data_IF_161935320380
#
_entry.id   IF_161935320380
#
_cell.length_a   1.000
_cell.length_b   1.000
_cell.length_c   1.000
_cell.angle_alpha   90.00
_cell.angle_beta   90.00
_cell.angle_gamma   90.00
#
_symmetry.space_group_name_H-M   'P 1'
#
loop_
_entity.id
_entity.type
_entity.pdbx_description
1 polymer ?
#
# COMPACT_ATOMS: atom_id res chain seq x y z
N UNK A 1 9.46 -9.03 -20.02
CA UNK A 1 9.11 -9.55 -18.97
C UNK A 1 8.87 -9.17 -17.34
N UNK A 2 8.61 -7.50 -17.40
CA UNK A 2 8.55 -7.09 -16.50
C UNK A 2 7.00 -6.59 -15.91
N UNK A 3 5.97 -7.01 -17.11
CA UNK A 3 4.69 -6.93 -16.68
C UNK A 3 4.11 -8.02 -15.93
N UNK A 4 4.46 -9.42 -16.25
CA UNK A 4 4.19 -10.93 -15.45
C UNK A 4 4.07 -10.42 -13.93
N UNK A 5 5.57 -10.12 -13.50
CA UNK A 5 5.90 -9.63 -11.99
C UNK A 5 4.88 -8.44 -11.90
N UNK A 6 4.29 -7.56 -12.20
CA UNK A 6 3.96 -6.46 -11.92
C UNK A 6 2.54 -7.09 -10.81
N UNK A 7 1.83 -7.71 -12.27
CA UNK A 7 0.64 -8.40 -12.19
C UNK A 7 0.16 -9.36 -10.87
N UNK A 8 1.65 -9.65 -10.89
CA UNK A 8 1.74 -11.00 -9.86
C UNK A 8 2.05 -10.46 -8.25
N UNK A 9 2.86 -9.17 -8.33
CA UNK A 9 2.54 -8.22 -7.16
C UNK A 9 1.42 -7.72 -6.79
N UNK A 10 0.73 -7.14 -7.70
CA UNK A 10 -0.66 -6.56 -7.23
C UNK A 10 -1.49 -7.97 -6.65
N UNK A 11 -1.54 -9.21 -7.55
CA UNK A 11 -1.89 -10.35 -6.96
C UNK A 11 -1.86 -10.73 -5.44
N UNK A 12 -0.70 -10.62 -5.19
CA UNK A 12 0.04 -10.57 -3.96
C UNK A 12 -0.57 -9.57 -2.72
N UNK A 13 -0.49 -8.54 -3.19
CA UNK A 13 -0.87 -7.13 -2.30
C UNK A 13 -2.15 -7.39 -2.33
N UNK A 14 -3.11 -7.42 -3.17
CA UNK A 14 -4.51 -7.34 -3.05
C UNK A 14 -4.54 -9.03 -2.03
N UNK A 15 -3.96 -9.67 -2.26
CA UNK A 15 -4.24 -10.90 -0.86
C UNK A 15 -4.06 -10.46 0.26
N UNK A 16 -2.61 -9.91 0.54
CA UNK A 16 -2.12 -9.35 1.60
C UNK A 16 -3.25 -8.21 2.30
N UNK A 17 -3.76 -7.44 1.49
CA UNK A 17 -4.40 -6.33 1.61
C UNK A 17 -5.45 -7.05 2.50
N UNK A 18 -6.29 -8.05 2.00
CA UNK A 18 -7.45 -8.56 2.11
C UNK A 18 -7.25 -9.13 3.79
N UNK A 19 -6.08 -9.38 4.00
CA UNK A 19 -6.11 -10.43 5.19
C UNK A 19 -5.74 -9.62 5.97
N UNK A 20 -5.04 -8.23 6.03
CA UNK A 20 -5.18 -7.37 6.61
C UNK A 20 -6.03 -6.34 7.14
N UNK A 21 -6.87 -6.46 6.19
CA UNK A 21 -8.09 -5.67 6.35
C UNK A 21 -9.20 -6.74 7.38
N UNK A 22 -8.90 -8.40 6.76
CA UNK A 22 -9.65 -9.05 7.68
C UNK A 22 -9.45 -9.36 9.20
N UNK A 23 -8.12 -9.22 9.53
CA UNK A 23 -7.31 -9.23 10.99
C UNK A 23 -7.71 -7.49 11.36
N UNK A 24 -7.30 -6.52 11.12
CA UNK A 24 -8.27 -5.17 11.96
C UNK A 24 -9.68 -5.55 11.93
N UNK A 25 -10.37 -5.86 11.27
CA UNK A 25 -11.91 -5.96 11.74
C UNK A 25 -12.02 -6.66 12.84
N UNK A 26 -11.66 -8.35 12.64
CA UNK A 26 -11.66 -9.14 13.59
C UNK A 26 -11.34 -8.43 15.04
N UNK A 27 -10.50 -7.43 15.13
CA UNK A 27 -9.62 -7.50 16.10
C UNK A 27 -8.42 -7.83 16.73
N UNK A 28 -8.18 -9.04 15.59
CA UNK A 28 -6.62 -9.33 16.17
C UNK A 28 -5.62 -8.90 15.99
N UNK A 29 -5.42 -7.68 15.49
CA UNK A 29 -4.19 -7.02 15.61
C UNK A 29 -4.71 -5.37 15.89
N UNK A 30 -4.05 -4.67 16.34
CA UNK A 30 -3.52 -3.53 16.53
C UNK A 30 -4.55 -2.70 15.60
N UNK A 31 -5.13 -1.34 16.09
CA UNK A 31 -5.76 -0.52 15.43
C UNK A 31 -4.85 0.20 14.79
N UNK A 32 -3.52 -0.10 13.63
CA UNK A 32 -2.90 0.82 13.23
C UNK A 32 -3.52 1.60 12.12
N UNK A 33 -4.26 2.47 11.62
CA UNK A 33 -4.69 2.96 10.92
C UNK A 33 -4.27 3.83 9.81
N UNK A 34 -3.11 4.18 10.38
CA UNK A 34 -2.27 5.15 9.66
C UNK A 34 -1.44 3.70 8.25
N UNK A 35 -0.82 2.71 9.23
CA UNK A 35 -0.08 1.99 8.86
C UNK A 35 -1.37 0.81 7.34
N UNK A 36 -2.31 0.36 7.56
CA UNK A 36 -3.27 -0.30 7.04
C UNK A 36 -3.59 1.15 5.52
N UNK A 37 -3.66 2.59 6.00
CA UNK A 37 -3.77 3.16 4.99
C UNK A 37 -2.37 3.60 4.16
N UNK A 38 -1.16 3.43 4.59
CA UNK A 38 0.00 3.01 3.99
C UNK A 38 0.18 1.84 2.69
N UNK A 39 -0.98 0.38 3.51
CA UNK A 39 -0.54 -0.44 2.81
C UNK A 39 -1.46 -0.43 1.22
N UNK A 40 -2.67 0.42 1.58
CA UNK A 40 -3.69 0.41 0.27
C UNK A 40 -3.22 1.66 -0.43
N UNK A 41 -2.13 2.56 -0.22
CA UNK A 41 -1.50 3.37 -1.26
C UNK A 41 -0.84 2.53 -2.01
N UNK A 42 0.55 1.48 -1.39
CA UNK A 42 0.77 0.58 -2.11
C UNK A 42 0.17 0.10 -3.27
N UNK A 43 -1.05 -0.73 -2.80
CA UNK A 43 -1.67 -1.64 -3.43
C UNK A 43 -2.23 -0.66 -4.67
N UNK A 44 -2.19 0.57 -4.58
CA UNK A 44 -2.82 1.85 -5.18
C UNK A 44 -2.07 2.31 -6.43
N UNK A 45 -0.80 2.58 -6.14
CA UNK A 45 0.49 2.28 -6.74
C UNK A 45 0.74 1.77 -7.91
N UNK A 46 0.59 -0.01 -7.11
CA UNK A 46 0.77 -1.26 -7.94
C UNK A 46 -0.31 -1.80 -9.36
N UNK A 47 -1.76 -0.65 -8.86
CA UNK A 47 -2.37 -0.82 -10.10
C UNK A 47 -2.06 0.29 -10.72
N UNK A 48 -1.53 1.39 -10.75
CA UNK A 48 -1.07 2.23 -11.90
C UNK A 48 0.01 2.03 -12.28
N UNK A 49 1.30 1.22 -11.64
CA UNK A 49 2.42 0.28 -12.41
C UNK A 49 1.83 -1.06 -13.53
N UNK A 50 0.80 -1.56 -12.98
CA UNK A 50 0.22 -2.24 -14.60
C UNK A 50 -0.64 -1.73 -15.31
N UNK A 51 -1.22 -0.61 -14.84
CA UNK A 51 -1.64 0.43 -16.18
C UNK A 51 -1.09 0.89 -17.29
N UNK A 52 0.38 1.23 -16.19
CA UNK A 52 1.26 2.18 -17.16
C UNK A 52 1.94 1.65 -18.02
N UNK A 53 2.08 -0.18 -17.78
CA UNK A 53 2.16 -0.92 -19.22
C UNK A 53 1.16 -1.15 -20.31
N UNK A 54 0.32 -0.60 -20.31
CA UNK A 54 -1.03 -0.62 -21.18
C UNK A 54 -1.35 1.10 -21.57
N UNK A 55 -1.65 1.97 -20.84
CA UNK A 55 -2.05 3.04 -21.32
C UNK A 55 -1.05 4.71 -20.47
N UNK A 56 -1.18 5.52 -21.16
CA UNK A 56 -0.61 6.71 -20.88
C UNK A 56 0.50 6.93 -20.01
N UNK A 57 1.91 6.38 -20.01
CA UNK A 57 3.13 5.93 -19.32
C UNK A 57 3.64 6.41 -18.26
N UNK A 58 3.79 7.61 -18.99
CA UNK A 58 4.55 9.34 -18.09
C UNK A 58 3.49 9.70 -17.13
N UNK A 59 1.80 9.60 -17.09
CA UNK A 59 0.76 9.65 -16.74
C UNK A 59 0.36 8.67 -14.82
N UNK A 60 0.77 7.74 -16.04
CA UNK A 60 0.52 6.39 -14.52
C UNK A 60 1.92 6.59 -13.92
N UNK A 61 3.25 6.49 -14.62
CA UNK A 61 4.20 6.55 -13.43
C UNK A 61 4.09 7.91 -12.51
N UNK A 62 3.71 8.97 -12.57
CA UNK A 62 3.61 9.85 -11.87
C UNK A 62 2.56 9.66 -10.74
N UNK A 63 1.65 8.86 -11.13
CA UNK A 63 0.46 8.47 -10.14
C UNK A 63 1.19 7.26 -9.43
N UNK A 64 2.04 6.60 -9.77
CA UNK A 64 2.90 5.48 -8.42
C UNK A 64 3.72 6.07 -8.15
N UNK A 65 4.57 6.86 -8.30
CA UNK A 65 5.59 7.45 -7.99
C UNK A 65 5.17 8.49 -6.73
N UNK A 66 3.64 9.75 -7.15
CA UNK A 66 3.14 10.08 -5.97
C UNK A 66 2.28 8.80 -4.83
N UNK A 67 1.92 7.76 -5.05
CA UNK A 67 0.94 7.06 -4.21
C UNK A 67 2.05 6.42 -3.23
N UNK A 68 3.35 6.06 -3.69
CA UNK A 68 4.32 5.27 -3.18
C UNK A 68 4.78 6.29 -2.20
N UNK A 69 5.24 7.44 -2.51
CA UNK A 69 5.45 8.59 -1.81
C UNK A 69 4.39 9.14 -0.58
N UNK A 70 3.36 9.07 -1.11
CA UNK A 70 2.30 9.02 0.46
C UNK A 70 2.21 7.75 1.25
N UNK A 71 2.46 6.49 1.00
CA UNK A 71 2.60 5.61 1.35
C UNK A 71 3.62 5.77 2.38
N UNK A 72 4.97 5.98 2.19
CA UNK A 72 6.29 6.10 3.35
C UNK A 72 5.67 7.07 4.08
N UNK A 73 5.54 8.33 3.80
CA UNK A 73 4.58 9.50 4.96
C UNK A 73 3.82 9.18 5.91
N UNK A 74 2.76 8.05 5.48
CA UNK A 74 1.90 7.30 6.10
C UNK A 74 2.69 6.43 7.17
N UNK A 75 3.68 5.45 6.81
CA UNK A 75 3.91 4.58 7.84
C UNK A 75 4.82 5.27 8.46
N UNK A 76 5.53 6.51 8.75
CA UNK A 76 6.54 7.44 9.12
C UNK A 76 5.69 7.98 10.31
N UNK A 77 4.33 8.53 9.77
CA UNK A 77 3.06 8.91 10.86
C UNK A 77 2.73 7.61 12.09
N UNK A 78 2.59 6.13 11.21
CA UNK A 78 2.15 4.93 12.05
C UNK A 78 3.17 4.94 13.14
N UNK A 79 4.94 4.77 12.84
CA UNK A 79 5.75 4.62 13.31
C UNK A 79 5.44 5.36 14.87
N UNK A 80 5.47 6.54 14.39
CA UNK A 80 5.74 7.91 15.63
C UNK A 80 4.32 7.65 16.80
N UNK A 81 3.19 7.68 15.45
CA UNK A 81 2.15 7.93 16.59
C UNK A 81 1.10 6.57 17.21
N UNK A 82 1.63 5.70 16.67
CA UNK A 82 1.19 4.08 17.20
C UNK A 82 1.89 3.10 17.64
N UNK A 83 3.24 3.41 17.00
CA UNK A 83 4.38 2.03 17.94
C UNK A 83 4.78 3.24 18.58
N UNK A 84 5.56 4.35 18.53
CA UNK A 84 6.38 4.58 19.45
C UNK A 84 5.64 5.52 20.76
N UNK A 85 4.24 5.48 20.43
CA UNK A 85 3.57 6.57 21.63
C UNK A 85 2.78 5.11 22.53
N UNK A 86 2.58 4.30 21.97
CA UNK A 86 2.16 2.75 22.35
C UNK A 86 3.14 2.21 23.79
N UNK A 87 4.39 2.66 23.41
CA UNK A 87 5.86 2.18 23.92
C UNK A 87 5.88 3.10 25.19
N UNK A 88 5.09 4.23 25.66
CA UNK A 88 5.38 5.07 26.52
C UNK A 88 3.77 4.76 27.70
#
# INVERSE_FOLDING_TARGET
MYQISEVLNLIFDSVGLLITLRLFWTGLIPKFHFLILGFFCIWLSNIFTVVEGYFFPDFFNILEHSFFFISSLLFLISLKKEILESLH
#
